data_IF_257298406489
#
_entry.id   IF_257298406489
#
_cell.length_a   1.000
_cell.length_b   1.000
_cell.length_c   1.000
_cell.angle_alpha   90.00
_cell.angle_beta   90.00
_cell.angle_gamma   90.00
#
_symmetry.space_group_name_H-M   'P 1'
#
loop_
_entity.id
_entity.type
_entity.pdbx_description
1 polymer ?
#
# COMPACT_ATOMS: atom_id res chain seq x y z
N UNK A 1 -47.33 18.69 25.81
CA UNK A 1 -46.35 19.48 25.97
C UNK A 1 -45.01 18.77 25.91
N UNK A 2 -44.28 19.64 24.92
CA UNK A 2 -42.48 19.16 24.82
C UNK A 2 -42.35 17.62 24.24
N UNK A 3 -42.28 17.58 22.68
CA UNK A 3 -41.61 16.91 22.04
C UNK A 3 -40.12 16.67 22.51
N UNK A 4 -39.47 16.44 22.50
CA UNK A 4 -37.85 15.98 22.80
C UNK A 4 -37.13 14.63 22.37
N UNK A 5 -35.89 15.15 21.91
CA UNK A 5 -34.98 13.97 21.24
C UNK A 5 -35.23 13.23 19.60
N UNK A 6 -35.24 14.46 18.76
CA UNK A 6 -34.64 13.76 17.50
C UNK A 6 -33.56 14.57 16.94
N UNK A 7 -32.99 15.02 17.87
CA UNK A 7 -31.49 16.04 17.05
C UNK A 7 -30.50 15.73 17.55
N UNK A 8 -29.58 14.23 17.34
CA UNK A 8 -28.30 13.87 17.48
C UNK A 8 -27.54 12.71 16.64
N UNK A 9 -27.97 12.81 15.01
CA UNK A 9 -27.01 11.32 14.35
C UNK A 9 -26.01 12.16 12.63
N UNK A 10 -25.67 13.17 12.68
CA UNK A 10 -25.06 13.59 11.92
C UNK A 10 -23.67 14.30 12.62
N UNK A 11 -23.10 13.11 12.89
CA UNK A 11 -21.52 13.03 13.30
C UNK A 11 -20.54 11.84 13.30
N UNK A 12 -20.40 11.40 12.43
CA UNK A 12 -19.83 10.43 12.34
C UNK A 12 -18.76 9.82 10.35
N UNK A 13 -19.34 11.11 9.54
CA UNK A 13 -18.45 11.03 8.39
C UNK A 13 -17.26 11.57 8.31
N UNK A 14 -16.11 10.90 9.36
CA UNK A 14 -14.80 11.47 9.45
C UNK A 14 -14.48 10.49 8.04
N UNK A 15 -13.73 11.34 6.99
CA UNK A 15 -12.87 10.69 5.80
C UNK A 15 -11.77 10.43 6.06
N UNK A 16 -11.58 9.15 6.37
CA UNK A 16 -10.00 8.76 6.56
C UNK A 16 -9.27 9.20 5.62
N UNK A 17 -8.58 9.77 5.89
CA UNK A 17 -7.88 10.68 4.61
C UNK A 17 -6.52 9.31 4.88
N UNK A 18 -6.39 8.47 3.47
CA UNK A 18 -5.06 7.29 3.63
C UNK A 18 -4.22 8.12 2.62
N UNK A 19 -2.88 7.78 3.42
CA UNK A 19 -1.65 8.37 2.01
C UNK A 19 -1.98 7.35 0.70
N UNK A 20 -0.76 7.37 -0.19
CA UNK A 20 -0.84 6.95 -1.08
C UNK A 20 0.89 6.75 -2.19
N UNK A 21 1.80 6.00 -1.62
CA UNK A 21 3.10 6.23 -2.07
C UNK A 21 3.20 4.92 -2.48
N UNK A 22 4.06 4.61 -3.77
CA UNK A 22 5.09 3.04 -4.29
C UNK A 22 6.03 3.66 -4.99
N UNK A 23 6.93 2.50 -4.92
CA UNK A 23 8.70 2.32 -5.63
C UNK A 23 8.10 1.73 -7.28
N UNK A 24 8.09 2.85 -8.20
CA UNK A 24 7.50 2.44 -9.53
C UNK A 24 9.05 2.29 -10.37
N UNK A 25 10.25 2.39 -9.95
CA UNK A 25 11.35 1.46 -10.10
C UNK A 25 12.30 1.88 -9.24
N UNK A 26 13.02 1.03 -8.79
CA UNK A 26 13.39 -0.37 -9.28
C UNK A 26 12.06 -0.76 -9.33
N UNK A 27 11.47 -1.91 -10.24
CA UNK A 27 9.99 -2.39 -9.77
C UNK A 27 9.92 -3.64 -8.76
N UNK A 28 9.28 -3.18 -7.50
CA UNK A 28 9.32 -4.09 -6.39
C UNK A 28 8.45 -4.95 -6.07
N UNK A 29 8.41 -5.98 -5.65
CA UNK A 29 7.38 -6.95 -5.47
C UNK A 29 5.78 -6.64 -5.55
N UNK A 30 5.06 -7.28 -5.71
CA UNK A 30 3.73 -6.99 -5.89
C UNK A 30 2.86 -8.24 -5.34
N UNK A 31 1.23 -8.27 -5.54
CA UNK A 31 0.78 -9.36 -4.73
C UNK A 31 0.69 -10.34 -5.62
N UNK A 32 0.44 -11.71 -5.12
CA UNK A 32 0.04 -12.82 -6.22
C UNK A 32 -0.22 -14.34 -5.42
N UNK A 33 -0.08 -15.30 -5.61
CA UNK A 33 -0.49 -16.61 -5.50
C UNK A 33 0.51 -16.77 -4.21
N UNK A 34 0.92 -16.90 -3.78
CA UNK A 34 2.16 -16.97 -2.28
C UNK A 34 1.86 -16.14 -1.24
N UNK A 35 1.29 -14.45 -1.95
CA UNK A 35 0.25 -13.64 -0.68
C UNK A 35 -0.89 -14.46 -0.30
N UNK A 36 -1.69 -14.74 -1.50
CA UNK A 36 -2.88 -15.58 -1.36
C UNK A 36 -2.95 -16.79 -0.55
N UNK A 37 -2.16 -17.62 -0.78
CA UNK A 37 -1.53 -18.57 0.09
C UNK A 37 -1.70 -18.26 1.76
N UNK A 38 -0.94 -17.32 1.74
CA UNK A 38 -0.35 -16.61 3.31
C UNK A 38 -0.97 -15.82 4.10
N UNK A 39 -2.51 -15.07 3.24
CA UNK A 39 -3.16 -13.88 3.94
C UNK A 39 -4.44 -14.22 3.47
N UNK A 40 -4.92 -15.02 2.09
CA UNK A 40 -5.92 -15.14 1.81
C UNK A 40 -6.74 -14.62 0.78
N UNK A 41 -7.81 -15.15 0.20
CA UNK A 41 -7.80 -14.13 -1.71
C UNK A 41 -8.31 -12.60 -0.82
N UNK A 42 -9.13 -12.37 -0.02
CA UNK A 42 -9.57 -11.17 0.26
C UNK A 42 -8.25 -10.10 0.27
N UNK A 43 -7.28 -9.93 1.09
CA UNK A 43 -6.33 -9.58 1.20
C UNK A 43 -5.59 -9.26 -0.04
N UNK A 44 -5.27 -10.31 -0.97
CA UNK A 44 -4.59 -9.84 -1.91
C UNK A 44 -5.31 -9.60 -3.08
N UNK A 45 -6.31 -9.21 -3.19
CA UNK A 45 -7.72 -8.84 -4.24
C UNK A 45 -7.53 -7.09 -3.72
N UNK A 46 -7.90 -6.62 -2.17
CA UNK A 46 -7.25 -5.25 -1.57
C UNK A 46 -6.03 -4.76 -1.82
N UNK A 47 -5.26 -5.43 -2.04
CA UNK A 47 -3.59 -5.33 -2.40
C UNK A 47 -3.69 -4.99 -3.89
N UNK A 48 -4.05 -5.90 -5.20
CA UNK A 48 -4.25 -5.93 -6.06
C UNK A 48 -4.79 -4.52 -6.92
N UNK A 49 -6.09 -4.07 -5.95
CA UNK A 49 -6.93 -3.00 -6.21
C UNK A 49 -6.60 -1.55 -5.99
N UNK A 50 -5.05 -1.55 -5.31
CA UNK A 50 -4.41 -0.55 -4.51
C UNK A 50 -3.33 -0.69 -3.76
N UNK A 51 -2.45 -1.27 -5.01
CA UNK A 51 -0.91 -1.28 -4.70
C UNK A 51 0.22 0.06 -4.08
N UNK A 52 -0.42 0.87 -4.11
CA UNK A 52 0.09 2.53 -3.19
C UNK A 52 -0.64 2.61 -1.60
N UNK A 53 -1.64 1.83 -1.50
CA UNK A 53 -1.70 1.99 0.30
C UNK A 53 -0.90 1.27 1.13
N UNK A 54 -1.49 1.26 2.38
CA UNK A 54 -0.78 1.09 3.38
C UNK A 54 -0.71 -0.44 4.16
N UNK A 55 0.60 -0.46 4.32
CA UNK A 55 1.06 -1.84 4.71
C UNK A 55 1.17 -3.11 3.51
N UNK A 56 2.20 -3.67 3.22
CA UNK A 56 2.30 -4.40 1.55
C UNK A 56 3.04 -5.95 2.17
N UNK A 57 3.09 -7.47 3.25
CA UNK A 57 3.11 -8.04 3.44
C UNK A 57 3.58 -9.10 1.88
N UNK A 58 4.11 -8.49 0.91
CA UNK A 58 4.27 -9.28 -0.60
C UNK A 58 5.71 -10.25 0.04
N UNK A 59 5.32 -11.46 -0.87
CA UNK A 59 5.83 -12.39 -0.94
C UNK A 59 7.08 -12.55 -2.04
N UNK A 60 8.33 -12.77 -2.06
CA UNK A 60 9.23 -13.18 -3.04
C UNK A 60 8.94 -13.86 -3.75
N UNK A 61 8.29 -15.15 -3.74
CA UNK A 61 7.92 -15.93 -4.50
C UNK A 61 6.66 -15.45 -5.46
N UNK A 62 6.32 -14.49 -5.49
CA UNK A 62 5.11 -13.74 -6.21
C UNK A 62 6.08 -12.59 -7.06
N UNK A 63 7.31 -12.88 -6.74
CA UNK A 63 8.12 -11.54 -7.33
C UNK A 63 9.73 -12.19 -8.13
N UNK A 64 9.43 -13.17 -8.42
CA UNK A 64 10.99 -14.17 -8.95
C UNK A 64 11.55 -13.50 -10.27
N UNK A 65 10.68 -12.97 -10.29
CA UNK A 65 10.67 -12.54 -12.18
C UNK A 65 11.83 -11.43 -12.29
N UNK A 66 11.49 -10.47 -11.15
CA UNK A 66 12.20 -9.15 -10.78
C UNK A 66 12.71 -9.14 -9.92
N UNK A 67 14.04 -10.22 -9.91
CA UNK A 67 15.39 -9.92 -9.17
C UNK A 67 16.07 -8.85 -9.43
N UNK A 68 17.03 -7.97 -9.03
CA UNK A 68 17.95 -7.43 -9.75
C UNK A 68 19.48 -7.93 -9.29
N UNK A 69 20.23 -7.98 -10.27
CA UNK A 69 21.54 -8.17 -10.33
C UNK A 69 22.72 -6.93 -9.71
N UNK A 70 22.67 -6.87 -8.52
CA UNK A 70 23.99 -5.25 -8.20
C UNK A 70 25.22 -6.03 -7.84
N UNK A 71 26.32 -4.75 -8.26
CA UNK A 71 27.82 -5.04 -7.41
C UNK A 71 27.81 -4.01 -6.43
N UNK A 72 28.52 -4.07 -5.66
CA UNK A 72 28.60 -3.37 -4.13
C UNK A 72 29.15 -1.86 -5.03
N UNK A 73 29.29 -0.86 -4.17
CA UNK A 73 29.34 0.64 -4.71
C UNK A 73 28.19 0.66 -5.67
N UNK A 74 27.42 -0.42 -6.84
CA UNK A 74 26.69 0.45 -7.64
C UNK A 74 25.51 1.33 -7.22
N UNK A 75 25.18 2.29 -8.16
CA UNK A 75 24.48 3.45 -8.05
C UNK A 75 22.74 3.26 -8.71
N UNK A 76 22.13 2.64 -7.66
CA UNK A 76 20.64 2.69 -8.43
C UNK A 76 20.14 3.54 -8.05
N UNK A 77 19.06 3.83 -9.25
CA UNK A 77 17.81 5.18 -9.41
C UNK A 77 16.22 4.76 -8.95
N UNK A 78 16.24 5.61 -7.79
CA UNK A 78 14.47 5.53 -7.64
C UNK A 78 13.89 6.04 -7.79
N UNK A 79 12.50 5.74 -8.46
CA UNK A 79 11.50 6.57 -8.79
C UNK A 79 10.24 6.00 -7.96
N UNK A 80 9.89 6.93 -6.89
CA UNK A 80 8.77 6.90 -6.03
C UNK A 80 7.34 8.04 -6.74
N UNK A 81 6.47 7.01 -7.29
CA UNK A 81 5.24 7.97 -7.27
C UNK A 81 4.20 8.27 -5.67
N UNK A 82 3.56 9.55 -5.59
CA UNK A 82 3.56 9.98 -4.15
C UNK A 82 2.30 10.59 -4.75
N UNK A 83 0.81 10.02 -4.45
CA UNK A 83 -0.38 10.71 -4.86
C UNK A 83 -1.36 10.70 -3.72
N UNK A 84 -0.88 10.66 -2.82
CA UNK A 84 -1.47 11.36 -1.46
C UNK A 84 -0.67 11.44 -0.15
N UNK A 85 0.04 13.04 -0.60
CA UNK A 85 1.14 13.06 0.47
C UNK A 85 0.55 13.22 2.04
N UNK A 86 1.36 12.60 2.99
CA UNK A 86 0.97 13.21 4.13
C UNK A 86 2.63 13.15 4.58
N UNK A 87 2.66 13.81 5.62
CA UNK A 87 3.86 14.88 6.40
C UNK A 87 4.57 13.68 7.68
N UNK A 88 5.42 13.33 7.23
CA UNK A 88 6.13 11.93 8.05
C UNK A 88 7.33 11.71 7.75
N UNK A 89 7.87 10.44 8.25
CA UNK A 89 9.33 10.06 7.80
C UNK A 89 9.54 9.39 7.19
N UNK A 90 10.96 8.86 6.04
CA UNK A 90 11.13 7.92 5.12
C UNK A 90 12.80 7.60 5.27
N UNK A 91 12.63 6.17 4.97
CA UNK A 91 14.47 5.48 4.25
C UNK A 91 14.59 4.70 3.31
N UNK A 92 15.17 4.65 2.98
CA UNK A 92 15.30 3.38 2.17
C UNK A 92 16.54 2.43 2.38
N UNK A 93 16.69 1.22 3.01
CA UNK A 93 17.06 0.29 4.19
C UNK A 93 17.45 -0.48 3.53
N UNK A 94 19.14 -1.93 3.47
CA UNK A 94 18.91 -2.86 3.13
C UNK A 94 18.35 -4.13 4.06
N UNK A 95 17.17 -4.95 4.24
CA UNK A 95 16.77 -5.23 4.81
C UNK A 95 16.86 -7.12 4.73
N UNK A 96 17.55 -7.71 5.69
CA UNK A 96 17.73 -9.44 5.70
C UNK A 96 15.81 -9.31 6.09
N UNK A 97 16.06 -10.70 5.35
CA UNK A 97 14.47 -10.81 4.98
C UNK A 97 13.64 -12.05 6.03
N UNK A 98 14.82 -12.77 6.44
CA UNK A 98 14.88 -13.79 7.21
C UNK A 98 14.73 -13.57 8.84
N UNK A 99 15.72 -12.55 9.62
CA UNK A 99 15.46 -12.25 10.41
C UNK A 99 14.51 -10.87 10.18
N UNK A 100 14.12 -10.32 9.06
CA UNK A 100 13.23 -8.97 9.63
C UNK A 100 13.76 -7.88 9.98
N UNK A 101 15.12 -7.95 9.47
CA UNK A 101 16.14 -6.62 10.09
C UNK A 101 17.02 -6.10 9.22
N UNK A 102 17.29 -4.46 9.32
CA UNK A 102 17.88 -3.65 8.84
C UNK A 102 20.05 -4.15 8.87
N UNK A 103 20.13 -4.52 7.73
CA UNK A 103 21.44 -4.79 7.64
C UNK A 103 22.39 -3.31 7.42
N UNK A 104 23.02 -2.98 8.53
CA UNK A 104 23.92 -1.48 8.62
C UNK A 104 22.69 -0.53 8.91
N UNK A 105 23.10 1.11 8.66
CA UNK A 105 22.37 2.06 8.60
C UNK A 105 21.37 1.83 7.12
N UNK A 106 20.68 3.44 6.96
CA UNK A 106 19.76 3.74 5.75
C UNK A 106 20.95 3.75 4.94
N UNK A 107 20.40 4.42 3.69
CA UNK A 107 21.04 4.50 2.22
C UNK A 107 20.79 5.63 2.42
N UNK A 108 19.79 5.76 2.84
CA UNK A 108 19.19 7.44 2.52
C UNK A 108 18.20 7.60 3.18
N UNK A 109 17.75 8.97 3.75
CA UNK A 109 16.58 8.69 4.71
C UNK A 109 16.19 10.47 4.98
N UNK A 110 14.88 11.13 5.41
CA UNK A 110 14.04 11.78 5.32
C UNK A 110 13.49 12.29 6.92
N UNK A 111 14.12 12.95 7.22
CA UNK A 111 13.22 13.37 8.98
C UNK A 111 11.76 14.34 8.71
N UNK A 112 12.13 14.66 7.41
CA UNK A 112 10.39 15.35 6.82
C UNK A 112 10.23 14.76 5.32
N UNK A 113 9.48 14.21 5.38
CA UNK A 113 9.07 13.59 3.85
C UNK A 113 7.71 13.47 3.49
N UNK A 114 7.11 13.80 2.24
CA UNK A 114 5.55 14.06 1.85
C UNK A 114 5.12 14.86 2.21
N UNK A 115 5.77 15.94 2.55
CA UNK A 115 5.10 17.01 3.69
C UNK A 115 4.39 17.31 2.77
N UNK A 116 2.76 18.06 3.74
CA UNK A 116 1.59 18.26 2.77
C UNK A 116 1.93 19.80 2.92
N UNK A 117 2.54 20.08 4.01
CA UNK A 117 2.60 22.17 4.06
C UNK A 117 3.61 22.41 3.33
N UNK A 118 4.79 22.19 2.48
CA UNK A 118 5.81 22.61 1.31
C UNK A 118 5.48 21.78 -0.01
N UNK A 119 4.47 20.48 0.10
CA UNK A 119 4.53 19.75 -1.15
C UNK A 119 6.14 18.80 -1.16
N UNK A 120 5.67 17.72 -1.95
CA UNK A 120 6.81 17.08 -2.77
C UNK A 120 7.16 17.62 -3.45
N UNK A 121 9.10 16.96 -3.05
CA UNK A 121 10.27 17.63 -3.96
C UNK A 121 10.60 16.56 -4.59
N UNK A 122 11.42 17.29 -5.52
CA UNK A 122 12.09 15.97 -6.58
C UNK A 122 12.64 14.45 -6.10
N UNK A 123 13.75 15.68 -4.87
CA UNK A 123 14.36 14.40 -4.46
C UNK A 123 13.71 13.65 -3.26
N UNK A 124 12.46 13.65 -3.13
CA UNK A 124 11.63 12.41 -2.58
C UNK A 124 11.20 11.24 -3.29
N UNK A 125 11.00 11.69 -4.57
CA UNK A 125 10.47 11.03 -5.75
C UNK A 125 11.70 10.34 -6.54
N UNK A 126 13.00 10.80 -6.90
CA UNK A 126 13.65 10.73 -8.06
C UNK A 126 14.61 10.97 -7.17
N UNK A 127 15.17 9.75 -6.63
CA UNK A 127 16.48 9.83 -6.14
C UNK A 127 17.67 8.41 -6.59
N UNK A 128 19.00 8.66 -6.05
CA UNK A 128 19.64 7.17 -6.17
C UNK A 128 20.43 6.89 -4.89
N UNK A 129 20.68 5.73 -4.74
CA UNK A 129 21.41 4.74 -3.53
C UNK A 129 22.58 4.16 -4.03
N UNK A 130 23.35 3.95 -3.08
CA UNK A 130 24.75 3.34 -3.31
C UNK A 130 24.52 1.99 -2.84
N UNK A 131 24.46 0.54 -3.37
CA UNK A 131 24.46 -0.13 -2.90
C UNK A 131 25.68 -0.91 -1.84
N UNK A 132 26.06 -1.25 -0.62
CA UNK A 132 26.58 -0.93 0.26
C UNK A 132 27.65 -2.40 -0.55
N UNK A 133 29.12 -2.10 0.41
CA UNK A 133 29.93 -3.44 -0.05
C UNK A 133 30.01 -4.31 1.29
N UNK A 134 29.48 -3.92 2.74
CA UNK A 134 29.77 -5.11 4.05
C UNK A 134 28.80 -6.03 3.98
N UNK A 135 27.84 -6.10 3.14
CA UNK A 135 26.37 -7.23 3.06
C UNK A 135 27.16 -8.31 3.15
N UNK A 136 28.41 -9.15 2.59
CA UNK A 136 28.65 -10.16 2.28
C UNK A 136 28.02 -11.15 1.61
N UNK A 137 28.30 -12.55 1.88
CA UNK A 137 27.27 -13.31 1.18
C UNK A 137 25.63 -13.41 1.83
N UNK A 138 25.40 -12.75 2.78
CA UNK A 138 23.50 -12.78 3.33
C UNK A 138 23.00 -12.37 1.98
N UNK A 139 23.31 -11.36 0.89
CA UNK A 139 23.03 -11.40 -0.02
C UNK A 139 22.83 -11.88 -1.71
N UNK A 140 23.38 -12.42 -1.16
CA UNK A 140 23.58 -13.35 -2.78
C UNK A 140 22.47 -14.17 -3.43
N UNK A 141 21.92 -14.53 -2.53
CA UNK A 141 20.33 -15.47 -3.09
C UNK A 141 19.13 -14.19 -3.22
N UNK A 142 18.39 -14.94 -4.35
CA UNK A 142 17.12 -13.76 -4.32
C UNK A 142 16.03 -14.18 -3.36
N UNK A 143 15.93 -13.20 -2.94
CA UNK A 143 14.75 -12.69 -1.71
C UNK A 143 15.51 -12.97 -0.67
N UNK A 144 16.58 -13.02 -0.10
CA UNK A 144 17.42 -13.25 1.13
C UNK A 144 17.58 -11.68 1.52
N UNK A 145 17.61 -10.84 0.65
CA UNK A 145 17.54 -9.48 1.10
C UNK A 145 16.32 -8.48 0.11
N UNK A 146 16.11 -7.56 0.79
CA UNK A 146 15.38 -6.41 -0.23
C UNK A 146 16.22 -4.97 0.20
N UNK A 147 15.96 -3.77 -0.98
CA UNK A 147 16.48 -2.85 -0.61
C UNK A 147 14.83 -2.77 -0.53
N UNK A 148 14.45 -2.13 1.01
CA UNK A 148 12.76 -2.16 1.40
C UNK A 148 12.80 -0.11 1.84
N UNK A 149 12.06 0.43 0.30
CA UNK A 149 11.56 1.85 1.05
C UNK A 149 10.47 1.68 1.50
N UNK A 150 10.62 3.03 3.05
CA UNK A 150 9.93 2.89 3.95
C UNK A 150 9.29 4.10 4.28
N UNK A 151 8.01 4.06 4.53
CA UNK A 151 7.58 6.23 4.97
C UNK A 151 6.50 5.47 6.11
N UNK A 152 6.74 6.47 7.22
CA UNK A 152 5.53 7.03 7.92
C UNK A 152 5.36 7.90 7.70
N UNK A 153 3.69 8.24 7.49
CA UNK A 153 3.09 9.09 8.12
C UNK A 153 2.43 9.48 8.94
N UNK A 154 3.58 9.89 9.74
CA UNK A 154 3.17 10.65 11.17
C UNK A 154 1.94 11.21 11.38
N UNK A 155 1.67 12.58 10.31
CA UNK A 155 0.42 12.79 10.01
C UNK A 155 -0.77 12.29 10.24
N UNK A 156 -0.90 11.21 9.88
CA UNK A 156 -2.22 10.06 10.03
C UNK A 156 -1.76 8.61 10.29
N UNK A 157 -0.61 8.33 11.15
CA UNK A 157 -0.31 7.01 11.74
C UNK A 157 -0.44 5.58 10.51
N UNK A 158 0.12 6.49 9.47
CA UNK A 158 0.19 5.01 8.19
C UNK A 158 1.52 4.67 7.83
N UNK A 159 1.78 3.43 7.56
CA UNK A 159 2.75 3.42 7.15
C UNK A 159 2.42 2.24 5.64
N UNK A 160 3.65 2.79 4.59
CA UNK A 160 3.97 2.25 3.58
C UNK A 160 5.29 1.52 2.80
N UNK A 161 5.38 0.66 2.01
CA UNK A 161 6.89 0.31 2.17
C UNK A 161 6.53 -0.65 0.66
N UNK A 162 7.90 -0.94 0.09
CA UNK A 162 8.47 -1.17 -1.64
C UNK A 162 9.34 -1.82 -1.22
N UNK A 163 9.16 -3.00 -1.83
CA UNK A 163 10.37 -4.45 -1.78
C UNK A 163 10.68 -4.31 -2.65
N UNK A 164 12.37 -4.22 -3.13
CA UNK A 164 12.82 -4.55 -4.64
C UNK A 164 14.25 -5.61 -4.22
N UNK A 165 13.60 -7.04 -4.77
CA UNK A 165 14.49 -8.43 -4.46
C UNK A 165 15.69 -7.85 -5.39
N UNK A 166 16.75 -8.20 -4.94
CA UNK A 166 17.94 -8.45 -5.60
C UNK A 166 19.30 -9.55 -4.85
N UNK A 167 19.81 -9.58 -5.69
CA UNK A 167 21.28 -10.38 -5.71
C UNK A 167 22.80 -9.51 -4.99
N UNK A 168 23.40 -9.67 -4.55
CA UNK A 168 24.40 -9.02 -5.05
C UNK A 168 25.60 -10.05 -5.12
N UNK A 169 25.91 -9.87 -6.64
CA UNK A 169 27.12 -9.86 -7.63
C UNK A 169 28.29 -10.27 -6.72
N UNK A 170 29.16 -10.70 -6.28
CA UNK A 170 30.60 -10.62 -6.12
C UNK A 170 31.52 -10.11 -6.69
N UNK A 171 31.31 -8.55 -6.46
CA UNK A 171 32.19 -7.64 -6.96
C UNK A 171 33.86 -7.72 -7.12
N UNK A 172 33.72 -8.81 -8.54
CA UNK A 172 35.25 -8.57 -8.63
C UNK A 172 36.04 -7.42 -8.99
N UNK A 173 36.76 -6.89 -7.65
CA UNK A 173 37.27 -5.01 -7.98
C UNK A 173 38.59 -5.55 -9.03
N UNK A 174 38.05 -5.37 -10.29
CA UNK A 174 39.20 -5.70 -11.47
C UNK A 174 38.83 -4.68 -12.01
N UNK A 175 40.07 -3.91 -11.78
CA UNK A 175 41.02 -2.74 -12.53
C UNK A 175 40.79 -3.37 -14.34
N UNK A 176 40.34 -2.64 -14.85
CA UNK A 176 40.05 -2.75 -17.26
C UNK A 176 41.52 -3.57 -17.25
N UNK A 177 40.85 -4.48 -17.67
CA UNK A 177 41.92 -5.38 -18.51
C UNK A 177 40.76 -6.03 -20.02
N UNK A 178 41.54 -5.29 -21.03
CA UNK A 178 40.61 -5.45 -22.45
C UNK A 178 40.76 -6.93 -22.38
N UNK A 179 39.85 -7.88 -23.45
CA UNK A 179 40.15 -8.37 -24.14
C UNK A 179 38.53 -8.52 -25.46
N UNK A 180 38.85 -8.42 -26.39
CA UNK A 180 37.75 -8.10 -27.18
C UNK A 180 37.91 -9.89 -27.74
N UNK A 181 37.05 -10.53 -28.06
CA UNK A 181 36.66 -11.84 -28.97
C UNK A 181 35.80 -11.61 -30.32
N UNK A 182 35.96 -11.27 -31.42
CA UNK A 182 35.12 -10.91 -32.53
C UNK A 182 35.31 -12.83 -32.91
N UNK A 183 34.03 -13.05 -33.71
CA UNK A 183 33.81 -13.80 -35.02
C UNK A 183 33.47 -14.94 -34.19
N UNK A 184 32.42 -15.87 -35.19
CA UNK A 184 31.84 -15.93 -36.31
C UNK A 184 30.64 -16.97 -36.43
N UNK A 185 29.44 -16.69 -37.43
CA UNK A 185 28.64 -17.40 -37.72
C UNK A 185 29.13 -18.82 -38.43
N UNK A 186 28.20 -19.26 -38.80
CA UNK A 186 27.70 -20.67 -39.98
C UNK A 186 27.53 -22.04 -39.48
N UNK A 187 27.33 -23.02 -40.12
CA UNK A 187 25.77 -23.18 -40.41
C UNK A 187 25.42 -24.69 -40.77
N UNK A 188 24.68 -25.36 -40.77
CA UNK A 188 23.86 -26.35 -41.34
C UNK A 188 24.41 -27.98 -41.73
N UNK A 189 23.80 -28.99 -41.26
CA UNK A 189 23.61 -30.14 -42.24
C UNK A 189 22.78 -31.01 -41.12
N UNK A 190 21.39 -31.27 -41.33
CA UNK A 190 20.66 -31.92 -42.08
C UNK A 190 20.65 -33.68 -41.34
N UNK A 191 19.20 -34.19 -41.38
CA UNK A 191 18.70 -35.33 -41.62
C UNK A 191 17.80 -35.99 -41.66
N UNK A 192 16.86 -36.76 -42.09
CA UNK A 192 15.16 -36.49 -41.68
C UNK A 192 14.72 -38.07 -41.23
N UNK A 193 13.81 -37.85 -40.87
CA UNK A 193 12.49 -38.96 -40.47
C UNK A 193 11.28 -38.25 -40.19
N UNK A 194 10.33 -38.13 -40.62
CA UNK A 194 9.40 -38.91 -41.31
C UNK A 194 8.52 -40.14 -40.39
N UNK A 195 7.07 -39.97 -39.55
CA UNK A 195 5.98 -39.45 -39.82
C UNK A 195 4.84 -39.66 -39.00
N UNK A 196 3.95 -38.85 -38.30
CA UNK A 196 2.49 -39.16 -38.40
C UNK A 196 1.41 -37.68 -38.03
N UNK A 197 1.09 -37.86 -39.08
CA UNK A 197 -0.35 -36.96 -39.42
C UNK A 197 -1.26 -36.74 -37.96
N UNK A 198 -1.66 -35.85 -37.92
CA UNK A 198 -3.35 -35.24 -37.74
C UNK A 198 -3.70 -33.95 -38.09
N UNK A 199 -4.18 -33.57 -39.40
CA UNK A 199 -5.22 -32.74 -39.37
C UNK A 199 -5.92 -32.05 -37.99
N UNK A 200 -7.15 -31.15 -37.93
CA UNK A 200 -6.97 -29.79 -38.86
C UNK A 200 -8.01 -28.89 -37.79
N UNK A 201 -7.98 -27.95 -37.57
CA UNK A 201 -8.08 -27.06 -39.13
C UNK A 201 -8.07 -25.39 -38.56
N UNK A 202 -7.43 -23.98 -39.67
CA UNK A 202 -7.69 -22.70 -38.84
C UNK A 202 -9.33 -22.61 -39.27
N UNK A 203 -9.61 -21.62 -38.64
CA UNK A 203 -10.71 -20.87 -39.13
C UNK A 203 -10.59 -18.79 -39.01
N UNK A 204 -11.05 -18.78 -40.18
CA UNK A 204 -10.35 -17.39 -40.48
C UNK A 204 -11.31 -16.21 -39.80
N UNK A 205 -10.22 -15.14 -39.63
CA UNK A 205 -10.77 -13.87 -38.86
C UNK A 205 -11.59 -13.01 -40.23
N UNK A 206 -12.91 -13.16 -39.93
CA UNK A 206 -13.93 -11.57 -40.60
C UNK A 206 -13.95 -10.67 -40.22
N UNK A 207 -13.58 -9.71 -40.85
CA UNK A 207 -13.90 -8.13 -41.09
C UNK A 207 -14.98 -7.66 -41.00
N UNK A 208 -15.86 -7.06 -39.67
CA UNK A 208 -17.04 -6.51 -39.89
C UNK A 208 -16.98 -4.69 -39.48
N UNK A 209 -16.79 -3.80 -40.18
CA UNK A 209 -17.19 -2.35 -39.78
C UNK A 209 -18.38 -2.08 -39.41
N UNK A 210 -18.83 -1.30 -38.87
CA UNK A 210 -20.08 -1.07 -38.70
C UNK A 210 -20.01 0.26 -37.90
N UNK A 211 -19.57 1.25 -38.01
CA UNK A 211 -20.27 2.82 -37.42
C UNK A 211 -21.50 3.08 -36.89
N UNK A 212 -21.88 3.64 -36.01
CA UNK A 212 -23.27 4.22 -35.57
C UNK A 212 -22.96 5.41 -34.71
N UNK A 213 -23.86 6.40 -34.49
CA UNK A 213 -23.76 7.61 -33.92
C UNK A 213 -23.42 7.73 -32.46
N UNK A 214 -22.72 8.61 -32.13
CA UNK A 214 -22.82 9.58 -31.26
C UNK A 214 -24.00 10.49 -30.83
N UNK A 215 -24.92 10.25 -29.97
CA UNK A 215 -25.77 11.02 -29.59
C UNK A 215 -26.12 11.97 -29.07
N UNK A 216 -24.90 13.05 -28.45
CA UNK A 216 -24.61 13.87 -27.53
C UNK A 216 -25.86 14.85 -26.15
N UNK A 217 -26.41 14.16 -25.60
CA UNK A 217 -27.23 14.51 -24.60
C UNK A 217 -26.83 15.38 -23.31
N UNK A 218 -26.84 16.72 -23.84
CA UNK A 218 -26.20 17.28 -22.91
C UNK A 218 -27.41 18.19 -21.46
N UNK A 219 -26.85 17.40 -20.53
CA UNK A 219 -28.02 17.74 -19.43
C UNK A 219 -27.63 19.03 -18.60
N UNK A 220 -28.29 20.31 -19.20
CA UNK A 220 -28.43 21.26 -18.31
C UNK A 220 -28.61 21.45 -17.08
N UNK A 221 -27.87 21.15 -16.15
CA UNK A 221 -28.31 21.33 -14.63
C UNK A 221 -27.99 22.75 -14.25
N UNK A 222 -29.55 23.18 -14.17
CA UNK A 222 -29.29 24.74 -12.93
C UNK A 222 -29.56 24.87 -11.95
N UNK A 223 -27.95 25.67 -11.70
CA UNK A 223 -27.78 25.44 -10.15
C UNK A 223 -28.63 26.95 -9.85
N UNK A 224 -29.31 26.80 -8.75
CA UNK A 224 -30.34 27.68 -7.92
C UNK A 224 -29.40 28.19 -6.83
N UNK A 225 -28.73 29.35 -7.17
CA UNK A 225 -28.10 30.21 -6.19
C UNK A 225 -28.73 30.36 -4.89
N UNK A 226 -29.15 29.78 -3.78
CA UNK A 226 -29.75 30.20 -2.71
C UNK A 226 -28.69 30.91 -1.76
N UNK A 227 -28.62 32.11 -1.99
CA UNK A 227 -27.85 33.12 -0.97
C UNK A 227 -28.11 33.23 0.24
N UNK A 228 -28.20 32.60 1.45
CA UNK A 228 -28.35 31.94 3.01
C UNK A 228 -27.87 33.53 3.19
N UNK A 229 -27.92 34.57 3.35
CA UNK A 229 -27.24 35.75 4.52
C UNK A 229 -27.36 35.46 5.66
N UNK A 230 -26.31 35.01 6.89
CA UNK A 230 -26.29 34.95 8.19
C UNK A 230 -25.63 35.56 8.85
N UNK A 231 -26.36 36.58 9.53
CA UNK A 231 -25.84 37.97 10.90
C UNK A 231 -25.09 37.46 11.50
N UNK A 232 -24.06 38.39 11.57
CA UNK A 232 -22.71 38.49 12.51
C UNK A 232 -23.54 38.72 13.87
N UNK A 233 -23.19 37.68 14.89
CA UNK A 233 -23.79 38.27 16.42
C UNK A 233 -22.49 37.94 17.09
N UNK A 234 -21.67 38.93 17.92
CA UNK A 234 -20.56 38.93 18.21
C UNK A 234 -21.01 38.97 19.91
N UNK A 235 -20.44 37.81 20.44
CA UNK A 235 -21.00 37.37 21.62
C UNK A 235 -19.86 37.58 22.41
N UNK A 236 -19.63 38.48 23.54
CA UNK A 236 -17.87 38.76 23.99
C UNK A 236 -18.50 37.81 25.63
N UNK A 237 -17.82 37.12 25.89
CA UNK A 237 -17.64 36.58 27.12
C UNK A 237 -15.90 36.54 27.49
N UNK A 238 -16.08 37.29 29.24
CA UNK A 238 -14.86 37.75 29.31
C UNK A 238 -14.28 36.79 30.79
N UNK A 239 -13.12 35.85 30.48
CA UNK A 239 -13.06 35.02 31.31
C UNK A 239 -11.79 34.98 31.56
N UNK A 240 -11.07 35.95 32.70
CA UNK A 240 -9.68 35.64 33.12
C UNK A 240 -9.40 34.82 34.06
N UNK A 241 -8.73 33.97 33.50
CA UNK A 241 -8.05 32.74 34.46
C UNK A 241 -6.69 33.43 34.59
N UNK A 242 -5.99 33.95 35.85
CA UNK A 242 -4.39 34.28 35.66
C UNK A 242 -4.09 33.25 36.70
N UNK A 243 -3.36 32.59 35.92
CA UNK A 243 -2.50 31.50 36.99
C UNK A 243 -0.78 32.05 37.21
N UNK A 244 -0.38 32.40 38.35
CA UNK A 244 0.78 33.01 38.75
C UNK A 244 1.77 31.87 38.32
N UNK A 245 2.83 32.13 37.66
CA UNK A 245 4.11 31.61 37.33
C UNK A 245 4.90 31.83 38.82
N UNK A 246 5.78 31.04 39.32
CA UNK A 246 6.55 31.26 40.36
C UNK A 246 8.07 30.52 39.97
N UNK A 247 8.54 31.00 39.38
CA UNK A 247 10.56 30.51 39.15
C UNK A 247 11.44 30.49 40.51
N UNK A 248 11.38 29.08 40.81
CA UNK A 248 12.40 28.52 41.64
C UNK A 248 13.93 28.39 40.91
N UNK A 249 15.11 28.76 41.21
CA UNK A 249 16.36 28.94 40.42
C UNK A 249 17.41 28.09 41.35
N UNK A 250 18.01 26.99 40.98
CA UNK A 250 19.55 26.40 41.42
C UNK A 250 19.38 25.91 43.17
N UNK A 251 20.37 24.52 42.90
CA UNK A 251 21.93 24.93 42.20
C UNK A 251 22.00 23.26 41.86
N UNK A 252 23.33 23.39 41.06
CA UNK A 252 24.15 22.31 40.58
C UNK A 252 25.08 21.39 41.51
N UNK A 253 25.31 20.18 41.03
CA UNK A 253 26.02 19.32 41.23
C UNK A 253 26.11 17.87 39.82
N UNK A 254 27.70 17.93 39.86
CA UNK A 254 27.90 16.55 38.57
C UNK A 254 27.96 15.24 39.51
N UNK A 255 27.79 14.57 38.77
CA UNK A 255 28.55 13.24 38.23
C UNK A 255 28.17 12.39 37.51
N UNK A 256 28.96 11.92 36.47
CA UNK A 256 28.69 10.62 35.60
C UNK A 256 28.77 9.72 36.16
N UNK A 257 27.93 9.06 35.32
CA UNK A 257 27.52 7.39 35.02
C UNK A 257 27.21 7.14 33.77
N UNK A 258 27.88 6.08 33.21
CA UNK A 258 27.76 5.62 31.68
C UNK A 258 26.32 4.14 32.01
N UNK A 259 25.64 4.17 31.01
CA UNK A 259 25.08 3.27 29.86
C UNK A 259 24.20 3.24 29.54
N UNK A 260 24.34 2.44 28.24
CA UNK A 260 22.89 2.03 27.72
C UNK A 260 21.93 2.43 27.16
N UNK A 261 21.58 2.10 25.45
CA UNK A 261 20.48 2.46 24.69
C UNK A 261 19.27 1.94 25.50
N UNK A 262 18.30 2.81 25.01
CA UNK A 262 16.91 2.09 25.72
C UNK A 262 16.14 1.70 24.49
N UNK A 263 16.15 0.28 24.40
CA UNK A 263 15.09 0.01 23.65
C UNK A 263 13.32 0.42 23.39
N UNK A 264 12.87 0.83 22.11
CA UNK A 264 11.54 1.07 22.14
C UNK A 264 10.46 0.03 22.57
N UNK A 265 9.57 -0.23 23.88
CA UNK A 265 8.92 -1.25 24.03
C UNK A 265 7.67 -1.39 22.88
N UNK A 266 7.77 -1.93 22.28
CA UNK A 266 6.39 -2.62 21.43
C UNK A 266 5.25 -2.71 22.27
N UNK A 267 4.38 -2.12 22.25
CA UNK A 267 2.67 -1.77 22.99
C UNK A 267 1.96 -3.04 22.22
N UNK A 268 1.93 -4.04 22.69
CA UNK A 268 1.32 -4.98 22.07
C UNK A 268 -0.11 -5.48 23.31
N UNK A 269 -1.26 -5.42 23.08
CA UNK A 269 -2.46 -5.27 24.06
C UNK A 269 -2.92 -6.97 23.71
N UNK A 270 -2.33 -7.51 24.24
CA UNK A 270 -2.99 -9.06 24.34
C UNK A 270 -4.09 -8.94 25.08
N UNK A 271 -5.44 -9.33 24.67
CA UNK A 271 -6.68 -9.44 25.45
C UNK A 271 -6.89 -11.23 25.66
N UNK A 272 -7.01 -11.51 27.14
CA UNK A 272 -7.14 -12.39 27.15
C UNK A 272 -8.84 -13.34 26.62
N UNK A 273 -8.86 -14.16 27.07
CA UNK A 273 -10.32 -15.28 25.90
C UNK A 273 -10.18 -15.73 27.01
N UNK A 274 -11.48 -15.89 27.82
CA UNK A 274 -12.01 -16.43 29.38
C UNK A 274 -12.63 -17.07 28.32
N UNK A 275 -12.57 -19.01 28.41
CA UNK A 275 -13.47 -19.59 27.79
C UNK A 275 -14.51 -19.88 28.85
N UNK A 276 -15.86 -20.02 28.68
CA UNK A 276 -17.19 -20.29 29.44
C UNK A 276 -17.96 -21.11 28.53
N UNK A 277 -18.73 -22.15 28.43
CA UNK A 277 -19.55 -23.12 27.83
C UNK A 277 -20.88 -23.06 28.75
N UNK A 278 -21.81 -22.98 28.23
CA UNK A 278 -23.11 -24.12 28.45
C UNK A 278 -23.72 -23.44 27.20
N UNK A 279 -24.77 -24.43 27.10
CA UNK A 279 -25.48 -24.71 25.84
C UNK A 279 -26.78 -23.95 26.18
N UNK A 280 -28.01 -23.53 25.05
CA UNK A 280 -29.23 -23.55 25.55
C UNK A 280 -29.58 -23.85 23.62
N UNK A 281 -30.66 -24.49 23.68
CA UNK A 281 -30.79 -24.80 22.14
C UNK A 281 -32.35 -23.77 21.69
N UNK A 282 -32.21 -23.02 21.38
CA UNK A 282 -33.79 -22.59 20.52
C UNK A 282 -33.80 -22.08 19.28
N UNK A 283 -34.53 -23.25 18.78
CA UNK A 283 -34.71 -23.24 17.25
C UNK A 283 -35.05 -21.64 16.69
N UNK A 284 -34.09 -21.13 16.04
CA UNK A 284 -34.92 -19.79 15.37
C UNK A 284 -34.43 -19.99 14.14
N UNK A 285 -35.73 -20.23 13.41
CA UNK A 285 -35.70 -20.85 11.75
C UNK A 285 -35.09 -19.57 10.81
N UNK A 286 -33.63 -19.64 10.52
CA UNK A 286 -33.16 -18.81 9.63
C UNK A 286 -33.72 -18.95 8.09
N UNK A 287 -34.47 -17.93 7.97
CA UNK A 287 -35.06 -17.25 6.64
C UNK A 287 -33.67 -17.35 5.76
N UNK A 288 -33.22 -17.68 5.23
CA UNK A 288 -31.81 -18.01 4.07
C UNK A 288 -32.25 -16.69 3.41
N UNK A 289 -31.85 -15.69 2.83
CA UNK A 289 -32.39 -14.68 1.78
C UNK A 289 -31.11 -14.64 0.25
N UNK A 290 -31.26 -15.93 -0.08
CA UNK A 290 -30.44 -15.95 -1.56
C UNK A 290 -29.99 -14.95 -2.25
N UNK A 291 -29.17 -14.43 -2.19
CA UNK A 291 -28.46 -13.33 -3.55
C UNK A 291 -28.45 -14.18 -4.83
N UNK A 292 -29.35 -13.59 -5.35
CA UNK A 292 -29.19 -14.27 -7.44
C UNK A 292 -28.03 -13.80 -7.46
N UNK A 293 -27.56 -15.14 -8.35
CA UNK A 293 -25.96 -14.70 -8.57
C UNK A 293 -26.15 -14.22 -10.51
N UNK A 294 -27.10 -14.79 -10.97
CA UNK A 294 -27.42 -15.03 -12.15
C UNK A 294 -28.78 -14.38 -12.70
N UNK A 295 -29.47 -14.23 -14.05
CA UNK A 295 -30.25 -13.26 -14.25
C UNK A 295 -29.88 -11.67 -15.05
N UNK A 296 -30.87 -10.95 -15.55
CA UNK A 296 -30.33 -9.34 -15.53
C UNK A 296 -30.45 -8.40 -15.00
N UNK A 297 -29.83 -7.22 -15.09
CA UNK A 297 -29.56 -5.79 -14.41
C UNK A 297 -31.06 -5.82 -13.70
N UNK A 298 -31.92 -5.46 -14.83
CA UNK A 298 -33.47 -5.94 -14.44
C UNK A 298 -33.90 -6.43 -12.75
N UNK A 299 -33.37 -7.61 -13.52
CA UNK A 299 -34.24 -8.59 -12.39
C UNK A 299 -33.52 -8.50 -10.66
N UNK A 300 -32.12 -8.51 -11.15
CA UNK A 300 -31.16 -8.11 -9.59
C UNK A 300 -31.81 -6.92 -9.09
N UNK A 301 -32.38 -5.83 -9.76
CA UNK A 301 -32.68 -4.28 -9.47
C UNK A 301 -34.22 -4.86 -8.86
N UNK A 302 -34.86 -5.40 -9.40
CA UNK A 302 -35.94 -5.86 -8.85
C UNK A 302 -36.11 -6.60 -7.29
N UNK A 303 -34.83 -7.69 -7.49
CA UNK A 303 -34.46 -8.27 -6.11
C UNK A 303 -34.19 -7.37 -5.01
N UNK A 304 -33.46 -6.47 -5.39
CA UNK A 304 -32.46 -5.45 -4.42
C UNK A 304 -33.82 -4.23 -4.08
N UNK A 305 -34.76 -4.13 -5.02
CA UNK A 305 -35.93 -3.52 -4.36
C UNK A 305 -37.13 -3.80 -3.83
N UNK A 306 -37.27 -5.28 -3.77
CA UNK A 306 -37.79 -6.37 -3.16
C UNK A 306 -37.58 -6.44 -1.28
N UNK A 307 -36.11 -6.50 -1.21
CA UNK A 307 -35.34 -6.24 -0.17
C UNK A 307 -35.74 -4.68 0.91
N UNK A 308 -35.38 -3.97 0.21
CA UNK A 308 -35.56 -2.42 0.43
C UNK A 308 -36.57 -2.51 1.03
N UNK A 309 -37.68 -2.54 0.12
CA UNK A 309 -39.09 -2.71 0.66
C UNK A 309 -39.98 -3.40 1.91
N UNK A 310 -39.41 -4.88 1.84
CA UNK A 310 -39.15 -5.50 3.02
C UNK A 310 -38.70 -4.81 4.38
N UNK A 311 -37.98 -4.65 3.86
CA UNK A 311 -37.17 -3.40 5.33
C UNK A 311 -37.78 -2.35 5.67
N UNK A 312 -38.27 -1.25 4.91
CA UNK A 312 -39.42 -0.20 4.93
C UNK A 312 -40.42 -0.78 6.20
N UNK A 313 -40.57 -1.80 5.62
CA UNK A 313 -41.75 -2.65 6.24
C UNK A 313 -42.03 -3.37 7.73
N UNK A 314 -40.61 -3.34 7.98
CA UNK A 314 -40.75 -3.07 9.87
C UNK A 314 -39.68 -1.81 10.35
N UNK A 315 -39.84 -0.93 9.59
CA UNK A 315 -39.26 0.53 10.22
C UNK A 315 -40.48 1.35 10.71
N UNK A 316 -41.44 0.96 10.71
CA UNK A 316 -42.70 1.37 11.24
C UNK A 316 -43.61 0.74 12.69
#
# INVERSE_FOLDING_TARGET
MKQASSILALAGLISLAHGHGFVTSPKPRMPGSAMEAACGQQVTINQESDNYGNIQGYKYADNTANVFSYTAGETVDFVVDIRAPHTGVANVSIVDTASNTVIGGPLISWDVYASTATGVTKNETNFSITIPDDLGDKCSEGGACVIQWYWYAQSIDQTYESCIDFTLGSGSSSSSASSASTSSVASTSSVASTSSVASSSTATAATTTATAPVTTTTTTTTTTTTTTTTDTSTVTDTATATVTATATVFPTSLSSTSLASTTLATHVKIASTTASSSSASTSAETSSVTIPKDGTSEEKLHWAGSILKALMQYAN
#
